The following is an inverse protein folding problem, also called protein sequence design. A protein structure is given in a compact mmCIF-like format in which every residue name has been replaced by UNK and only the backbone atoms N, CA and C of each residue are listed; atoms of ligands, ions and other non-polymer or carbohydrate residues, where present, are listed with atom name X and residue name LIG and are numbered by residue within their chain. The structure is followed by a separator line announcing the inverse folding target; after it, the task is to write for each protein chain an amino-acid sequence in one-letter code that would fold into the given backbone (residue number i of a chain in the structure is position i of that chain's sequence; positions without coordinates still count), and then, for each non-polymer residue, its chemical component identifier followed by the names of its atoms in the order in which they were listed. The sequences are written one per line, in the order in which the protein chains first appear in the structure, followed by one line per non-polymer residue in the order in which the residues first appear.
data_IF_244942248198
#
_entry.id   IF_244942248198
#
_cell.length_a   1.000
_cell.length_b   1.000
_cell.length_c   1.000
_cell.angle_alpha   90.00
_cell.angle_beta   90.00
_cell.angle_gamma   90.00
#
_symmetry.space_group_name_H-M   'P 1'
#
loop_
_entity.id
_entity.type
_entity.pdbx_description
1 polymer ?
#
# COMPACT_ATOMS: atom_id res chain seq x y z
N UNK A 1 -12.70 -3.02 23.79
CA UNK A 1 -13.04 -2.75 25.14
C UNK A 1 -13.06 -4.10 25.62
N UNK A 2 -13.25 -5.29 25.22
CA UNK A 2 -13.13 -6.50 25.85
C UNK A 2 -11.84 -6.99 26.93
N UNK A 3 -10.99 -6.56 26.37
CA UNK A 3 -9.40 -6.51 27.15
C UNK A 3 -9.23 -5.76 28.27
N UNK A 4 -9.86 -4.28 27.88
CA UNK A 4 -9.77 -3.65 29.06
C UNK A 4 -10.27 -3.84 30.16
N UNK A 5 -11.51 -4.04 29.75
CA UNK A 5 -12.19 -4.82 31.30
C UNK A 5 -11.97 -6.09 31.70
N UNK A 6 -11.55 -7.35 31.02
CA UNK A 6 -10.59 -8.41 31.33
C UNK A 6 -9.41 -7.93 32.54
N UNK A 7 -8.30 -6.97 31.94
CA UNK A 7 -7.29 -6.95 32.49
C UNK A 7 -7.71 -5.83 34.03
N UNK A 8 -8.74 -5.07 34.14
CA UNK A 8 -9.27 -4.30 34.96
C UNK A 8 -9.99 -5.17 36.34
N UNK A 9 -10.05 -6.52 35.93
CA UNK A 9 -10.73 -7.16 37.15
C UNK A 9 -10.38 -8.39 37.03
N UNK A 10 -9.32 -9.09 36.39
CA UNK A 10 -8.05 -10.27 36.41
C UNK A 10 -6.84 -10.12 36.22
N UNK A 11 -6.49 -8.60 36.17
CA UNK A 11 -5.48 -8.26 35.66
C UNK A 11 -4.56 -8.65 34.48
N UNK A 12 -3.39 -8.96 34.33
CA UNK A 12 -2.54 -9.20 32.63
C UNK A 12 -3.04 -10.78 32.38
N UNK A 13 -3.79 -10.67 31.88
CA UNK A 13 -4.89 -11.98 31.77
C UNK A 13 -4.78 -12.43 29.63
N UNK A 14 -4.07 -11.48 29.36
CA UNK A 14 -4.06 -11.30 27.63
C UNK A 14 -2.72 -10.38 27.43
N UNK A 15 -1.80 -11.21 26.42
CA UNK A 15 -0.54 -9.61 25.80
C UNK A 15 -1.17 -8.74 25.72
N UNK A 16 -1.07 -7.05 25.89
CA UNK A 16 -1.05 -6.56 24.97
C UNK A 16 -0.60 -6.01 23.89
N UNK A 17 -1.64 -5.90 22.81
CA UNK A 17 -1.12 -5.84 21.63
C UNK A 17 -0.23 -4.56 21.41
N UNK A 18 1.00 -4.57 20.65
CA UNK A 18 1.76 -3.29 20.37
C UNK A 18 1.61 -2.64 18.77
N UNK A 19 1.48 -1.24 18.43
CA UNK A 19 0.82 -0.97 17.13
C UNK A 19 2.42 -1.31 16.40
N UNK A 20 2.50 -1.84 15.60
CA UNK A 20 3.81 -1.70 14.50
C UNK A 20 3.30 -0.94 13.77
N UNK A 21 3.44 0.66 13.19
CA UNK A 21 4.04 1.03 11.99
C UNK A 21 5.06 1.18 11.37
N UNK A 22 4.82 1.52 9.93
CA UNK A 22 5.34 1.31 8.72
C UNK A 22 6.93 2.53 9.13
N UNK A 23 7.98 2.34 9.03
CA UNK A 23 8.83 3.61 8.94
C UNK A 23 8.55 5.05 8.10
N UNK A 24 8.37 4.83 6.90
CA UNK A 24 7.79 5.57 6.35
C UNK A 24 6.48 6.18 6.31
N UNK A 25 5.93 7.48 6.65
CA UNK A 25 4.76 7.67 7.00
C UNK A 25 4.19 7.91 5.43
N UNK A 26 4.27 8.21 4.73
CA UNK A 26 3.60 8.16 3.09
C UNK A 26 2.97 6.74 3.01
N UNK A 27 3.82 5.37 3.71
CA UNK A 27 2.91 4.33 3.72
C UNK A 27 1.46 4.36 4.55
N UNK A 28 1.34 4.74 5.46
CA UNK A 28 0.48 5.11 6.65
C UNK A 28 -1.19 4.90 5.99
N UNK A 29 -0.85 5.66 5.15
CA UNK A 29 -2.39 5.50 4.75
C UNK A 29 -2.37 6.21 2.64
N UNK A 30 -2.04 5.62 1.84
CA UNK A 30 -2.07 5.88 0.43
C UNK A 30 -3.81 5.91 0.25
N UNK A 31 -4.08 7.27 -0.64
CA UNK A 31 -5.26 7.30 -0.80
C UNK A 31 -5.58 6.89 -2.45
N UNK A 32 -6.73 7.02 -2.37
CA UNK A 32 -7.38 6.33 -4.02
C UNK A 32 -6.92 7.20 -4.53
N UNK A 33 -6.87 6.18 -6.33
CA UNK A 33 -6.38 6.72 -7.90
C UNK A 33 -7.31 7.76 -7.67
N UNK A 34 -8.49 8.47 -7.08
CA UNK A 34 -8.90 9.18 -7.65
C UNK A 34 -8.91 10.68 -6.64
N UNK A 35 -8.09 10.34 -5.96
CA UNK A 35 -7.04 11.54 -5.23
C UNK A 35 -8.35 12.00 -3.98
N UNK A 36 -9.33 11.49 -3.69
CA UNK A 36 -10.17 11.82 -2.68
C UNK A 36 -10.82 11.17 -1.38
N UNK A 37 -10.89 9.57 -2.01
CA UNK A 37 -11.35 8.73 -0.53
C UNK A 37 -9.94 8.09 -0.31
N UNK A 38 -9.89 7.29 1.00
CA UNK A 38 -9.03 6.39 0.90
C UNK A 38 -9.37 4.90 0.06
N UNK A 39 -8.34 4.19 -0.36
CA UNK A 39 -8.39 3.07 -1.33
C UNK A 39 -9.40 2.20 -1.15
N UNK A 40 -10.15 1.55 -1.98
CA UNK A 40 -11.43 0.80 -1.75
C UNK A 40 -12.07 0.14 -2.95
N UNK A 41 -12.22 -0.96 -2.80
CA UNK A 41 -12.63 -2.10 -3.73
C UNK A 41 -13.65 -1.74 -4.42
N UNK A 42 -14.90 -1.33 -3.44
CA UNK A 42 -15.86 -1.01 -3.84
C UNK A 42 -16.22 0.42 -4.75
N UNK A 43 -15.20 1.12 -4.41
CA UNK A 43 -15.02 2.38 -5.25
C UNK A 43 -14.12 2.23 -6.75
N UNK A 44 -13.65 1.54 -6.75
CA UNK A 44 -12.49 0.85 -7.94
C UNK A 44 -11.43 1.81 -7.93
N UNK A 45 -10.93 2.49 -6.82
CA UNK A 45 -10.19 3.80 -6.76
C UNK A 45 -8.89 3.21 -6.39
N UNK A 46 -8.44 1.65 -6.25
CA UNK A 46 -7.18 1.27 -5.68
C UNK A 46 -6.64 0.05 -7.50
N UNK A 47 -4.87 0.14 -7.17
CA UNK A 47 -4.56 -0.64 -7.64
C UNK A 47 -4.08 -2.00 -7.24
N UNK A 48 -4.60 -3.45 -7.80
CA UNK A 48 -4.37 -4.44 -7.13
C UNK A 48 -3.25 -5.10 -7.38
N UNK A 49 -2.86 -5.88 -6.28
CA UNK A 49 -2.00 -6.66 -6.56
C UNK A 49 -1.45 -7.66 -7.68
N UNK A 50 -2.54 -7.64 -8.43
CA UNK A 50 -2.91 -8.92 -9.37
C UNK A 50 -3.17 -8.04 -11.14
N UNK A 51 -3.29 -6.68 -10.80
CA UNK A 51 -3.32 -5.95 -12.11
C UNK A 51 -2.16 -6.41 -12.93
N UNK A 52 -2.54 -6.36 -14.19
CA UNK A 52 -1.77 -6.53 -15.50
C UNK A 52 -0.93 -5.27 -15.65
N UNK A 53 0.21 -4.82 -16.38
CA UNK A 53 0.94 -3.86 -16.37
C UNK A 53 -0.01 -2.71 -17.14
N UNK A 54 -1.07 -3.20 -18.37
CA UNK A 54 -2.09 -2.60 -18.71
C UNK A 54 -2.95 -1.98 -18.41
N UNK A 55 -3.44 -2.89 -17.00
CA UNK A 55 -4.92 -1.98 -16.10
C UNK A 55 -3.72 -1.11 -15.39
N UNK A 56 -2.71 -1.44 -15.07
CA UNK A 56 -1.74 -0.68 -13.87
C UNK A 56 -1.46 0.96 -14.63
N UNK A 57 -1.33 0.56 -15.46
CA UNK A 57 -1.14 1.69 -17.21
C UNK A 57 -2.30 2.62 -16.96
N UNK A 58 -3.54 2.24 -16.96
CA UNK A 58 -4.64 3.03 -17.07
C UNK A 58 -4.89 3.53 -15.86
N UNK A 59 -4.68 3.06 -14.61
CA UNK A 59 -5.35 3.57 -13.27
C UNK A 59 -4.17 4.72 -13.15
N UNK A 60 -2.88 4.43 -13.10
CA UNK A 60 -2.05 5.28 -12.91
C UNK A 60 -2.21 6.75 -14.11
N UNK A 61 -2.16 6.58 -15.48
CA UNK A 61 -2.31 7.66 -16.58
C UNK A 61 -3.61 8.84 -16.09
N UNK A 62 -4.94 7.44 -15.11
CA UNK A 62 -6.15 8.39 -14.65
C UNK A 62 -5.85 8.87 -13.79
N UNK A 63 -5.00 8.62 -12.37
CA UNK A 63 -4.94 9.42 -10.98
C UNK A 63 -5.14 10.54 -11.57
N UNK A 64 -5.70 11.59 -10.24
CA UNK A 64 -5.60 12.64 -10.11
C UNK A 64 -4.43 13.42 -9.87
N UNK A 65 -4.37 14.90 -10.70
CA UNK A 65 -3.47 15.51 -10.09
C UNK A 65 -3.84 17.06 -9.82
N UNK A 66 -2.42 17.84 -9.74
CA UNK A 66 -3.05 19.58 -9.85
C UNK A 66 -4.29 19.73 -10.89
N UNK A 67 -5.44 20.07 -10.43
CA UNK A 67 -6.62 20.61 -11.53
C UNK A 67 -6.35 21.90 -12.38
N UNK A 68 -4.85 22.76 -11.48
CA UNK A 68 -4.77 23.75 -12.04
C UNK A 68 -3.14 23.90 -12.93
N UNK A 69 -2.87 22.90 -13.22
CA UNK A 69 -1.42 22.56 -13.96
C UNK A 69 -1.99 22.35 -14.95
N UNK A 70 -2.24 22.94 -16.13
CA UNK A 70 -3.27 22.88 -17.05
C UNK A 70 -2.08 22.67 -18.23
N UNK A 71 -0.66 23.38 -18.21
CA UNK A 71 0.03 23.58 -19.42
C UNK A 71 1.02 23.11 -18.69
N UNK A 72 2.18 22.15 -19.29
CA UNK A 72 3.68 22.30 -18.96
C UNK A 72 4.22 23.27 -18.32
N UNK A 73 4.28 24.37 -18.76
CA UNK A 73 4.97 26.02 -18.06
C UNK A 73 4.26 26.26 -16.92
N UNK A 74 3.59 25.75 -16.55
CA UNK A 74 2.53 26.35 -15.41
C UNK A 74 2.97 25.56 -14.08
N UNK A 75 3.08 26.30 -12.95
CA UNK A 75 3.69 26.30 -11.29
C UNK A 75 2.82 24.68 -11.46
N UNK A 76 3.40 23.73 -11.01
CA UNK A 76 2.64 22.79 -10.58
C UNK A 76 2.22 22.24 -8.56
N UNK A 77 1.17 22.09 -8.02
CA UNK A 77 1.02 21.95 -6.68
C UNK A 77 1.55 20.24 -6.28
N UNK A 78 2.46 20.04 -5.99
CA UNK A 78 3.31 19.03 -4.93
C UNK A 78 1.87 18.43 -4.32
N UNK A 79 1.50 18.54 -2.99
CA UNK A 79 0.61 18.84 -1.66
C UNK A 79 -0.48 18.27 -2.14
N UNK A 80 -0.92 17.41 -1.88
CA UNK A 80 -2.23 16.65 -1.87
C UNK A 80 -2.21 16.02 -3.69
N UNK A 81 -1.52 15.78 -4.32
CA UNK A 81 -1.27 15.44 -5.73
C UNK A 81 -1.17 13.98 -5.41
N UNK A 82 -1.97 12.92 -5.82
CA UNK A 82 -1.69 11.85 -5.63
C UNK A 82 -0.57 10.64 -6.22
N UNK A 83 -0.22 11.67 -7.47
CA UNK A 83 0.91 10.69 -8.07
C UNK A 83 2.17 11.21 -7.41
N UNK A 84 2.37 12.22 -6.42
CA UNK A 84 3.42 12.46 -5.98
C UNK A 84 3.34 11.85 -4.55
N UNK A 85 2.27 11.54 -4.04
CA UNK A 85 2.06 10.95 -2.62
C UNK A 85 2.32 9.41 -2.95
N UNK A 86 2.28 9.09 -4.23
CA UNK A 86 2.55 7.46 -4.41
C UNK A 86 4.12 7.61 -4.83
N UNK A 87 4.70 8.38 -5.29
CA UNK A 87 5.65 8.42 -5.46
C UNK A 87 7.11 8.21 -4.09
N UNK A 88 6.71 9.20 -3.21
CA UNK A 88 6.93 8.92 -1.82
C UNK A 88 6.73 8.01 -0.92
N UNK A 89 6.08 6.93 -1.61
CA UNK A 89 5.56 5.44 -0.87
C UNK A 89 6.69 4.79 -1.39
N UNK A 90 6.58 4.55 -2.55
CA UNK A 90 7.41 3.79 -3.94
C UNK A 90 9.02 3.95 -4.67
N UNK A 91 9.04 5.34 -4.64
CA UNK A 91 9.95 5.27 -5.12
C UNK A 91 11.17 5.35 -4.02
N UNK A 92 12.42 4.70 -5.15
CA UNK A 92 14.10 4.81 -4.64
C UNK A 92 14.96 5.55 -5.25
N UNK A 93 15.75 6.24 -4.64
CA UNK A 93 17.13 6.90 -5.90
C UNK A 93 17.60 6.45 -6.86
N UNK A 94 17.63 5.34 -6.78
CA UNK A 94 17.98 4.12 -8.20
C UNK A 94 16.88 3.83 -8.86
N UNK A 95 15.92 4.30 -8.95
CA UNK A 95 14.56 4.31 -9.59
C UNK A 95 15.03 5.51 -10.65
N UNK A 96 15.37 6.18 -9.88
CA UNK A 96 15.93 7.61 -10.87
C UNK A 96 16.46 7.32 -11.82
N UNK A 97 17.62 6.92 -11.18
CA UNK A 97 18.93 6.79 -12.33
C UNK A 97 18.58 5.22 -13.44
N UNK A 98 17.38 4.93 -13.01
CA UNK A 98 17.19 3.35 -14.14
C UNK A 98 16.39 4.41 -14.94
N UNK A 99 14.67 5.28 -14.67
CA UNK A 99 13.87 5.43 -15.69
C UNK A 99 14.08 6.89 -16.00
N UNK A 100 14.20 7.69 -14.95
CA UNK A 100 14.50 9.34 -14.89
C UNK A 100 15.51 10.02 -14.52
N UNK A 101 17.14 9.65 -15.56
CA UNK A 101 18.40 10.20 -14.83
C UNK A 101 18.51 11.45 -15.13
N UNK A 102 17.68 12.29 -15.71
CA UNK A 102 17.45 13.90 -15.15
C UNK A 102 17.46 14.21 -14.19
N UNK A 103 17.12 13.51 -12.86
CA UNK A 103 16.96 13.87 -11.64
C UNK A 103 17.75 12.78 -10.71
N UNK A 104 18.27 13.52 -9.88
CA UNK A 104 18.86 12.44 -8.90
C UNK A 104 18.19 11.85 -7.69
N UNK A 105 16.85 12.50 -7.46
CA UNK A 105 16.19 11.78 -6.48
C UNK A 105 14.46 12.75 -6.43
N UNK A 106 13.70 12.46 -5.87
CA UNK A 106 12.32 12.93 -5.43
C UNK A 106 11.95 14.41 -5.18
N UNK A 107 13.20 14.40 -4.40
CA UNK A 107 13.27 15.93 -4.38
C UNK A 107 13.22 17.29 -5.63
N UNK A 108 14.21 16.51 -6.35
CA UNK A 108 14.41 17.73 -6.99
C UNK A 108 13.55 17.68 -8.43
N UNK A 109 13.16 16.35 -8.92
CA UNK A 109 11.56 16.28 -9.38
C UNK A 109 10.16 17.08 -8.62
N UNK A 110 10.35 17.30 -7.71
CA UNK A 110 8.82 18.04 -6.88
C UNK A 110 9.51 19.28 -6.84
N UNK A 111 10.68 19.33 -7.01
CA UNK A 111 11.28 21.53 -7.17
C UNK A 111 11.00 21.66 -8.78
N UNK A 112 11.00 20.83 -9.78
CA UNK A 112 11.05 21.27 -11.09
C UNK A 112 9.28 20.97 -11.16
N UNK A 113 8.58 20.53 -10.70
CA UNK A 113 7.39 20.41 -10.96
C UNK A 113 6.48 21.90 -10.04
N UNK A 114 7.05 22.45 -9.33
CA UNK A 114 6.93 23.44 -8.28
C UNK A 114 7.29 24.07 -9.21
N UNK A 115 8.18 24.69 -9.68
CA UNK A 115 8.61 25.82 -10.91
C UNK A 115 7.61 25.67 -12.22
N UNK A 116 7.22 24.52 -12.78
CA UNK A 116 6.44 24.70 -13.89
C UNK A 116 7.50 24.35 -14.90
N UNK A 117 7.26 23.76 -15.74
CA UNK A 117 8.32 22.93 -16.91
C UNK A 117 8.56 21.44 -16.87
N UNK A 118 7.28 20.89 -15.96
CA UNK A 118 7.61 19.69 -15.94
C UNK A 118 5.80 18.77 -16.12
N UNK A 119 5.37 18.54 -16.94
CA UNK A 119 4.20 17.56 -17.38
C UNK A 119 3.92 16.29 -16.72
N UNK A 120 2.48 16.62 -16.28
CA UNK A 120 1.64 15.33 -15.50
C UNK A 120 2.23 14.03 -16.26
N UNK A 121 2.28 13.97 -17.39
CA UNK A 121 2.49 12.46 -18.24
C UNK A 121 3.78 11.87 -18.16
N UNK A 122 4.80 12.92 -17.95
CA UNK A 122 6.30 12.17 -17.54
C UNK A 122 6.38 11.86 -15.98
N UNK A 123 5.87 12.08 -15.31
CA UNK A 123 5.53 12.15 -13.64
C UNK A 123 4.95 10.69 -13.85
N UNK A 124 3.92 10.66 -13.88
CA UNK A 124 2.83 9.61 -14.53
C UNK A 124 4.16 8.62 -15.25
N UNK A 125 4.36 8.89 -15.57
CA UNK A 125 5.35 7.48 -16.94
C UNK A 125 6.30 6.88 -15.73
N UNK A 126 6.64 8.17 -14.83
CA UNK A 126 7.88 7.78 -14.36
C UNK A 126 7.46 6.24 -13.26
N UNK A 127 5.86 7.00 -12.08
CA UNK A 127 5.11 6.40 -11.36
C UNK A 127 5.01 4.63 -11.94
N UNK A 128 4.61 4.78 -13.24
CA UNK A 128 4.09 3.36 -13.88
C UNK A 128 5.40 2.63 -14.09
N UNK A 129 6.44 3.22 -14.21
CA UNK A 129 7.93 2.60 -14.34
C UNK A 129 8.10 1.72 -12.91
N UNK A 130 8.16 2.57 -11.59
CA UNK A 130 8.22 2.56 -10.53
C UNK A 130 6.83 1.39 -9.98
N UNK A 131 6.09 1.41 -9.97
CA UNK A 131 5.04 0.59 -9.29
C UNK A 131 4.99 -1.12 -10.22
N UNK A 132 5.01 -0.72 -11.76
CA UNK A 132 5.47 -2.26 -12.32
C UNK A 132 6.49 -2.58 -12.08
N UNK A 133 7.84 -2.02 -11.42
CA UNK A 133 9.17 -2.81 -11.33
C UNK A 133 8.69 -3.63 -9.56
N UNK A 134 7.89 -2.86 -8.92
CA UNK A 134 7.36 -3.21 -7.50
C UNK A 134 6.23 -5.04 -7.86
N UNK A 135 5.41 -4.54 -8.32
CA UNK A 135 4.53 -5.42 -8.97
C UNK A 135 4.82 -6.82 -9.50
N UNK A 136 6.01 -6.68 -10.78
CA UNK A 136 6.60 -7.67 -11.24
C UNK A 136 7.02 -8.74 -10.58
N UNK A 137 7.98 -9.21 -9.40
CA UNK A 137 8.13 -10.33 -8.66
C UNK A 137 6.81 -10.76 -8.00
N UNK A 138 5.73 -10.09 -7.61
CA UNK A 138 4.68 -10.28 -6.89
C UNK A 138 3.72 -11.19 -7.68
N UNK A 139 3.72 -10.68 -9.39
CA UNK A 139 2.96 -11.03 -10.27
C UNK A 139 3.94 -12.60 -10.79
N UNK A 140 5.19 -12.51 -11.12
CA UNK A 140 5.38 -14.01 -11.28
C UNK A 140 5.55 -15.19 -10.01
N UNK A 141 5.62 -14.56 -8.98
CA UNK A 141 5.44 -15.46 -7.69
C UNK A 141 3.94 -15.92 -8.02
N UNK A 142 2.86 -15.04 -8.19
CA UNK A 142 1.62 -15.24 -8.33
C UNK A 142 1.26 -16.60 -8.95
N UNK A 143 2.00 -16.56 -10.50
CA UNK A 143 1.95 -17.36 -11.67
C UNK A 143 2.89 -18.51 -11.31
N UNK A 144 3.77 -18.52 -10.46
CA UNK A 144 3.85 -20.09 -9.89
C UNK A 144 3.33 -20.60 -9.02
N UNK A 145 2.41 -20.29 -8.18
CA UNK A 145 1.29 -20.33 -7.66
C UNK A 145 0.17 -20.65 -8.30
N UNK A 146 -0.28 -20.37 -9.51
CA UNK A 146 -1.19 -20.65 -10.09
C UNK A 146 -1.12 -22.12 -10.97
N UNK A 147 0.18 -22.55 -11.15
CA UNK A 147 -0.01 -23.87 -11.52
C UNK A 147 0.21 -24.96 -11.03
N UNK A 148 -0.25 -24.80 -9.90
CA UNK A 148 -0.46 -26.23 -8.76
C UNK A 148 -1.41 -25.57 -7.34
N UNK A 149 -2.18 -25.50 -7.82
CA UNK A 149 -3.74 -24.71 -7.17
C UNK A 149 -4.09 -25.89 -5.81
N UNK A 150 -3.95 -27.23 -6.03
CA UNK A 150 -3.97 -28.34 -4.99
C UNK A 150 -3.06 -27.97 -3.55
N UNK A 151 -1.46 -27.50 -4.32
CA UNK A 151 -0.80 -26.85 -3.12
C UNK A 151 -0.95 -25.26 -2.48
N UNK A 152 -1.82 -24.86 -2.94
CA UNK A 152 -2.01 -23.24 -2.20
C UNK A 152 -3.45 -23.78 -1.73
N UNK A 153 -4.06 -24.67 -1.74
CA UNK A 153 -5.23 -25.42 -0.82
C UNK A 153 -4.40 -26.08 0.49
N UNK A 154 -3.43 -26.49 0.21
CA UNK A 154 -2.50 -27.48 1.00
C UNK A 154 -2.10 -26.36 1.93
N UNK A 155 -1.31 -25.46 1.24
CA UNK A 155 -0.92 -23.94 2.37
C UNK A 155 -1.44 -23.75 3.59
N UNK A 156 -3.01 -23.58 2.48
CA UNK A 156 -4.08 -22.63 3.57
C UNK A 156 -4.77 -23.86 4.83
N UNK A 157 -4.51 -25.06 4.27
CA UNK A 157 -5.02 -26.00 5.40
C UNK A 157 -4.20 -25.95 6.13
N UNK A 158 -2.90 -26.09 6.11
CA UNK A 158 -1.77 -25.96 6.98
C UNK A 158 -1.90 -25.07 8.32
N UNK A 159 -1.79 -23.90 7.09
CA UNK A 159 -1.83 -22.04 8.22
C UNK A 159 -2.92 -22.44 8.81
N UNK A 160 -4.39 -22.54 8.68
CA UNK A 160 -5.38 -23.34 9.20
C UNK A 160 -5.20 -23.94 10.26
N UNK A 161 -4.59 -25.09 9.97
CA UNK A 161 -4.52 -25.76 11.10
C UNK A 161 -3.59 -24.83 12.67
N UNK A 162 -2.23 -24.38 12.01
CA UNK A 162 -1.71 -23.43 13.07
C UNK A 162 -2.13 -22.58 13.60
N UNK A 163 -2.96 -21.77 12.87
CA UNK A 163 -3.34 -20.63 13.59
C UNK A 163 -4.64 -21.12 14.28
N UNK A 164 -5.60 -22.31 13.87
CA UNK A 164 -6.53 -22.86 15.20
C UNK A 164 -5.60 -23.25 16.30
N UNK A 165 -4.63 -23.91 16.31
CA UNK A 165 -3.91 -24.29 17.32
C UNK A 165 -3.86 -23.25 18.03
N UNK A 166 -2.95 -21.77 18.05
CA UNK A 166 -2.88 -21.00 19.09
C UNK A 166 -4.17 -20.19 19.37
N UNK A 167 -5.15 -20.17 18.64
CA UNK A 167 -6.38 -19.56 19.06
C UNK A 167 -7.08 -20.39 19.60
N UNK A 168 -7.37 -21.57 19.74
CA UNK A 168 -8.02 -22.58 20.76
C UNK A 168 -7.27 -22.47 22.01
N UNK A 169 -5.79 -22.43 22.43
CA UNK A 169 -5.38 -22.14 23.52
C UNK A 169 -5.39 -20.43 24.03
N UNK A 170 -6.20 -19.99 23.35
CA UNK A 170 -6.13 -18.42 23.69
C UNK A 170 -7.49 -18.48 23.73
N UNK A 171 -8.29 -19.05 23.22
CA UNK A 171 -9.79 -19.67 23.28
C UNK A 171 -10.11 -20.41 24.69
N UNK A 172 -9.13 -21.31 25.22
CA UNK A 172 -9.29 -21.78 26.18
C UNK A 172 -9.07 -21.22 27.58
N UNK A 173 -8.05 -20.58 27.30
CA UNK A 173 -7.91 -19.37 28.96
C UNK A 173 -8.78 -18.65 28.64
N UNK A 174 -10.06 -17.80 28.01
CA UNK A 174 -10.76 -17.11 28.27
C UNK A 174 -12.08 -17.87 28.68
N UNK A 175 -12.48 -18.95 28.10
CA UNK A 175 -13.72 -20.13 28.88
C UNK A 175 -13.44 -20.09 29.98
N UNK A 176 -12.04 -20.65 30.71
CA UNK A 176 -11.96 -21.21 31.75
C UNK A 176 -11.56 -20.07 32.75
N UNK A 177 -11.16 -19.27 32.11
CA UNK A 177 -11.83 -17.61 33.26
C UNK A 177 -12.92 -17.36 34.02
N UNK A 178 -13.01 -17.28 34.98
CA UNK A 178 -14.25 -16.91 35.56
C UNK A 178 -15.27 -15.74 35.30
N UNK A 179 -16.10 -16.26 34.80
CA UNK A 179 -17.28 -14.72 33.88
C UNK A 179 -17.23 -13.93 35.43
N UNK A 180 -17.53 -12.94 35.33
CA UNK A 180 -17.74 -11.62 36.24
C UNK A 180 -19.16 -11.60 36.79
N UNK A 181 -19.71 -12.40 37.55
CA UNK A 181 -20.71 -11.75 38.04
C UNK A 181 -21.61 -10.58 38.08
#
# INVERSE_FOLDING_TARGET
LGDVYKRQVYGEALVEPEILLPDNKACLRLPGTDGKAKMSKSLGNCIYLSDTPEEVKKKVMSMYTDPNHIQVSDPGQVEGNTVFTYLDAFSSDEDFAEFLPDYKNLDELKDHYRRGGLGDVKVKKFLLNVINKELEPIRARRHEYEKDIPEVYNILKRGTEAAYAVAQDTLCLLYTSPSPR
#
